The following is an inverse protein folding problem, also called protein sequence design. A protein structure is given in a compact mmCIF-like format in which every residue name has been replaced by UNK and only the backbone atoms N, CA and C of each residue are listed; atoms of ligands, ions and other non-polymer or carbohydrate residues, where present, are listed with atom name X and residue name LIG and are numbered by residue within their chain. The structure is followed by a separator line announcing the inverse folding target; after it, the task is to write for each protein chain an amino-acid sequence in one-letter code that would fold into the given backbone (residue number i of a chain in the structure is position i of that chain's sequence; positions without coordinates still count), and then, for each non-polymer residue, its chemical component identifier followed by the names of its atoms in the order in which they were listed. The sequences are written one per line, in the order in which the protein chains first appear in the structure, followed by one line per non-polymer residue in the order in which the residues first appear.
data_IF_931125253270
#
_entry.id   IF_931125253270
#
_cell.length_a   1.000
_cell.length_b   1.000
_cell.length_c   1.000
_cell.angle_alpha   90.00
_cell.angle_beta   90.00
_cell.angle_gamma   90.00
#
_symmetry.space_group_name_H-M   'P 1'
#
loop_
_entity.id
_entity.type
_entity.pdbx_description
1 polymer ?
#
# COMPACT_ATOMS: atom_id res chain seq x y z
N UNK A 1 -25.32 23.96 -5.60
CA UNK A 1 -26.28 23.36 -4.22
C UNK A 1 -25.88 22.24 -3.77
N UNK A 2 -24.70 20.96 -4.60
CA UNK A 2 -24.54 19.85 -3.72
C UNK A 2 -23.21 20.22 -2.98
N UNK A 3 -22.41 21.03 -3.45
CA UNK A 3 -21.14 21.47 -2.85
C UNK A 3 -21.68 21.79 -1.25
N UNK A 4 -22.81 22.79 -1.20
CA UNK A 4 -22.92 23.24 0.04
C UNK A 4 -23.73 22.06 1.14
N UNK A 5 -24.28 20.90 0.67
CA UNK A 5 -24.47 19.85 1.19
C UNK A 5 -22.97 19.23 1.43
N UNK A 6 -22.61 18.89 0.79
CA UNK A 6 -21.04 18.44 1.19
C UNK A 6 -20.41 18.69 2.28
N UNK A 7 -20.30 20.24 2.47
CA UNK A 7 -19.28 20.80 3.09
C UNK A 7 -20.48 20.68 4.58
N UNK A 8 -21.49 20.82 4.86
CA UNK A 8 -22.74 20.47 5.53
C UNK A 8 -22.13 18.87 6.63
N UNK A 9 -22.30 18.12 5.42
CA UNK A 9 -22.33 16.13 5.92
C UNK A 9 -20.75 16.21 6.36
N UNK A 10 -20.18 16.80 6.35
CA UNK A 10 -18.38 16.99 6.50
C UNK A 10 -18.38 17.71 7.94
N UNK A 11 -18.90 18.76 8.10
CA UNK A 11 -18.72 18.69 9.74
C UNK A 11 -19.51 18.20 10.46
N UNK A 12 -20.60 17.16 10.25
CA UNK A 12 -21.19 16.35 11.38
C UNK A 12 -20.38 15.09 11.23
N UNK A 13 -20.12 14.85 10.17
CA UNK A 13 -18.91 13.32 10.03
C UNK A 13 -17.80 13.33 11.44
N UNK A 14 -17.37 14.98 11.25
CA UNK A 14 -16.39 15.21 11.62
C UNK A 14 -16.51 15.54 13.47
N UNK A 15 -17.61 15.67 13.44
CA UNK A 15 -18.24 16.16 15.06
C UNK A 15 -18.77 14.40 15.58
N UNK A 16 -18.96 13.74 14.42
CA UNK A 16 -19.16 12.54 14.91
C UNK A 16 -17.88 11.38 15.31
N UNK A 17 -17.08 11.60 14.48
CA UNK A 17 -15.43 10.80 14.72
C UNK A 17 -14.92 11.55 16.17
N UNK A 18 -15.16 12.61 16.69
CA UNK A 18 -14.76 13.59 17.98
C UNK A 18 -15.50 12.79 18.77
N UNK A 19 -16.61 12.60 18.52
CA UNK A 19 -17.30 12.23 20.16
C UNK A 19 -17.49 10.56 20.26
N UNK A 20 -16.88 9.90 19.06
CA UNK A 20 -16.76 8.47 19.19
C UNK A 20 -14.62 8.58 19.82
N UNK A 21 -14.14 9.15 19.62
CA UNK A 21 -12.75 9.58 20.98
C UNK A 21 -13.11 9.83 22.13
N UNK A 22 -14.04 10.66 22.50
CA UNK A 22 -14.41 11.20 23.16
C UNK A 22 -15.22 9.71 24.19
N UNK A 23 -16.09 9.34 23.75
CA UNK A 23 -16.38 7.77 23.83
C UNK A 23 -15.97 7.10 24.52
N UNK A 24 -14.47 6.99 24.22
CA UNK A 24 -13.57 5.57 24.83
C UNK A 24 -14.83 3.94 23.78
N UNK A 25 -15.02 4.70 22.65
CA UNK A 25 -15.42 3.18 21.96
C UNK A 25 -13.68 3.03 21.30
N UNK A 26 -14.58 1.50 20.87
CA UNK A 26 -13.43 0.75 21.00
C UNK A 26 -12.45 0.94 19.25
N UNK A 27 -11.29 0.72 19.11
CA UNK A 27 -10.47 1.32 17.75
C UNK A 27 -11.30 0.33 16.55
N UNK A 28 -11.88 -0.60 16.85
CA UNK A 28 -12.68 -1.50 15.67
C UNK A 28 -13.70 -0.35 15.08
N UNK A 29 -14.84 -0.20 16.23
CA UNK A 29 -15.73 0.58 15.92
C UNK A 29 -15.77 2.32 14.83
N UNK A 30 -14.65 2.61 15.37
CA UNK A 30 -13.78 3.88 14.74
C UNK A 30 -13.67 3.60 13.18
N UNK A 31 -12.31 2.55 12.93
CA UNK A 31 -12.50 1.95 12.14
C UNK A 31 -13.64 2.11 10.44
N UNK A 32 -14.27 1.35 11.05
CA UNK A 32 -15.73 0.63 10.84
C UNK A 32 -16.53 2.02 10.26
N UNK A 33 -16.63 3.27 11.04
CA UNK A 33 -17.46 4.50 10.89
C UNK A 33 -16.56 5.26 10.09
N UNK A 34 -14.79 5.02 9.79
CA UNK A 34 -14.76 5.94 8.99
C UNK A 34 -13.98 5.26 7.96
N UNK A 35 -14.17 4.10 7.37
CA UNK A 35 -14.29 3.36 6.34
C UNK A 35 -15.75 3.52 5.85
N UNK A 36 -17.04 4.00 6.62
CA UNK A 36 -18.22 4.47 6.19
C UNK A 36 -17.62 5.64 5.31
N UNK A 37 -17.19 6.45 5.86
CA UNK A 37 -17.29 8.35 5.91
C UNK A 37 -16.36 7.86 4.49
N UNK A 38 -15.49 7.47 4.17
CA UNK A 38 -14.69 7.18 2.67
C UNK A 38 -15.15 6.73 2.01
N UNK A 39 -16.05 5.23 2.29
CA UNK A 39 -16.72 5.37 1.18
C UNK A 39 -18.07 5.96 0.46
N UNK A 40 -18.38 6.74 1.54
CA UNK A 40 -19.27 7.59 0.64
C UNK A 40 -19.25 9.05 0.18
N UNK A 41 -17.80 9.28 0.67
CA UNK A 41 -17.59 10.94 0.37
C UNK A 41 -16.54 10.27 -1.25
N UNK A 42 -15.94 9.07 -1.48
CA UNK A 42 -15.91 9.08 -2.69
C UNK A 42 -17.20 8.78 -3.78
N UNK A 43 -18.08 8.01 -3.55
CA UNK A 43 -19.31 8.52 -3.76
C UNK A 43 -19.64 9.67 -4.43
N UNK A 44 -19.37 10.99 -3.50
CA UNK A 44 -20.21 12.13 -3.82
C UNK A 44 -19.37 13.06 -4.49
N UNK A 45 -17.85 12.83 -4.42
CA UNK A 45 -16.67 13.27 -5.06
C UNK A 45 -17.20 12.56 -6.76
N UNK A 46 -17.44 11.84 -7.11
CA UNK A 46 -18.01 10.60 -8.57
C UNK A 46 -19.25 11.80 -8.72
N UNK A 47 -19.96 11.99 -8.11
CA UNK A 47 -21.01 12.69 -8.40
C UNK A 47 -20.97 13.68 -8.88
N UNK A 48 -20.49 14.95 -8.04
CA UNK A 48 -19.91 15.55 -8.39
C UNK A 48 -19.17 16.03 -9.49
N UNK A 49 -17.91 15.20 -9.93
CA UNK A 49 -17.56 15.01 -11.57
C UNK A 49 -18.16 14.85 -12.91
N UNK A 50 -19.28 13.94 -12.40
CA UNK A 50 -20.30 13.46 -13.36
C UNK A 50 -20.62 14.85 -13.49
N UNK A 51 -21.74 15.77 -12.63
CA UNK A 51 -22.53 17.27 -12.48
C UNK A 51 -21.26 18.45 -13.57
N UNK A 52 -20.77 18.16 -13.08
CA UNK A 52 -19.13 19.05 -13.74
C UNK A 52 -19.17 18.83 -15.00
N UNK A 53 -18.86 17.39 -15.36
CA UNK A 53 -18.50 16.94 -16.87
C UNK A 53 -20.06 17.36 -17.43
N UNK A 54 -20.88 17.01 -17.25
CA UNK A 54 -22.84 17.37 -17.57
C UNK A 54 -23.22 18.66 -18.00
N UNK A 55 -22.28 19.49 -17.09
CA UNK A 55 -22.50 21.06 -17.22
C UNK A 55 -21.45 21.74 -18.17
N UNK A 56 -20.44 20.95 -18.06
CA UNK A 56 -19.44 21.47 -19.56
C UNK A 56 -20.01 21.16 -20.85
N UNK A 57 -20.58 19.86 -21.14
CA UNK A 57 -21.08 19.29 -22.36
C UNK A 57 -22.34 20.75 -22.38
N UNK A 58 -22.73 20.45 -21.73
CA UNK A 58 -24.44 21.80 -21.82
C UNK A 58 -23.73 23.18 -22.56
N UNK A 59 -22.79 23.64 -22.26
CA UNK A 59 -22.02 25.01 -23.20
C UNK A 59 -21.53 24.87 -24.30
N UNK A 60 -21.61 23.73 -24.63
CA UNK A 60 -20.75 23.52 -26.04
C UNK A 60 -22.46 23.39 -27.55
N UNK A 61 -22.83 23.44 -27.08
CA UNK A 61 -24.31 23.33 -27.80
C UNK A 61 -24.46 23.97 -28.66
N UNK A 62 -24.05 25.18 -28.97
CA UNK A 62 -24.60 26.55 -29.25
C UNK A 62 -23.84 28.00 -29.57
N UNK A 63 -23.65 27.36 -31.27
CA UNK A 63 -23.45 28.48 -31.94
C UNK A 63 -22.47 27.78 -33.25
N UNK A 64 -22.73 28.54 -34.47
CA UNK A 64 -23.01 27.84 -35.81
C UNK A 64 -21.64 28.27 -36.42
N UNK A 65 -21.18 27.57 -37.40
CA UNK A 65 -20.14 27.03 -38.28
C UNK A 65 -19.59 28.32 -39.25
N UNK A 66 -18.25 28.71 -38.79
CA UNK A 66 -17.72 28.70 -40.31
C UNK A 66 -16.07 28.98 -40.34
N UNK A 67 -15.22 28.43 -40.93
CA UNK A 67 -13.81 28.08 -41.49
C UNK A 67 -12.78 28.64 -41.03
N UNK A 68 -12.07 26.97 -40.80
CA UNK A 68 -10.86 27.39 -41.42
C UNK A 68 -9.59 28.30 -40.37
N UNK A 69 -8.30 27.75 -39.57
CA UNK A 69 -7.32 27.66 -40.06
C UNK A 69 -6.79 27.24 -38.79
N UNK A 70 -5.44 26.14 -39.07
CA UNK A 70 -4.58 25.17 -37.89
C UNK A 70 -3.68 26.19 -37.51
N UNK A 71 -3.62 26.71 -36.23
CA UNK A 71 -2.16 26.23 -35.79
C UNK A 71 -2.07 25.38 -33.96
N UNK A 72 -1.32 24.02 -34.00
CA UNK A 72 -1.33 22.74 -33.27
C UNK A 72 -0.55 23.58 -32.12
N UNK A 73 -0.59 24.22 -31.17
CA UNK A 73 -0.02 23.64 -30.06
C UNK A 73 -0.88 23.36 -28.76
N UNK A 74 -0.87 21.85 -28.99
CA UNK A 74 -1.37 21.06 -27.45
C UNK A 74 -0.55 21.16 -26.50
N UNK A 75 -0.70 22.21 -25.73
CA UNK A 75 -0.46 22.32 -24.23
C UNK A 75 -1.44 21.75 -23.96
N UNK A 76 -0.68 19.65 -23.94
CA UNK A 76 -1.45 18.60 -23.40
C UNK A 76 -1.86 19.81 -21.59
N UNK A 77 -3.24 19.97 -21.23
CA UNK A 77 -3.95 20.35 -20.23
C UNK A 77 -4.03 18.98 -19.05
N UNK A 78 -2.70 18.42 -18.66
CA UNK A 78 -3.08 17.44 -17.65
C UNK A 78 -4.09 17.86 -16.27
N UNK A 79 -4.49 16.61 -16.29
CA UNK A 79 -5.97 17.05 -15.45
C UNK A 79 -5.71 17.46 -13.44
N UNK A 80 -6.13 18.67 -13.41
CA UNK A 80 -5.95 19.16 -12.06
C UNK A 80 -6.53 18.67 -10.59
N UNK A 81 -6.02 17.85 -10.46
CA UNK A 81 -6.48 17.07 -9.73
C UNK A 81 -6.35 17.77 -7.94
N UNK A 82 -7.48 18.11 -7.20
CA UNK A 82 -7.44 18.71 -5.63
C UNK A 82 -7.37 17.37 -4.87
N UNK A 83 -6.07 17.81 -3.95
CA UNK A 83 -6.13 16.67 -2.90
C UNK A 83 -5.64 16.97 -1.65
N UNK A 84 -6.85 16.42 -0.44
CA UNK A 84 -6.58 16.99 1.22
C UNK A 84 -6.58 15.45 1.85
N UNK A 85 -5.14 15.74 2.87
CA UNK A 85 -5.36 14.96 3.94
C UNK A 85 -4.80 13.79 3.38
N UNK A 86 -3.43 13.36 4.21
CA UNK A 86 -3.01 12.25 5.24
C UNK A 86 -3.51 10.72 5.07
N UNK A 87 -4.50 9.96 4.02
CA UNK A 87 -4.61 8.83 3.39
C UNK A 87 -4.24 9.03 2.37
N UNK A 88 -3.51 9.94 1.26
CA UNK A 88 -3.12 10.05 -0.31
C UNK A 88 -1.56 9.65 -0.44
N UNK A 89 -0.75 9.84 0.67
CA UNK A 89 0.64 9.47 0.53
C UNK A 89 1.20 8.56 -0.71
N UNK A 90 0.56 7.32 -0.44
CA UNK A 90 0.66 6.23 -1.43
C UNK A 90 0.45 6.97 -3.07
N UNK A 91 -0.97 7.58 -2.77
CA UNK A 91 -1.41 8.17 -4.57
C UNK A 91 -0.52 9.21 -4.90
N UNK A 92 0.21 10.28 -4.02
CA UNK A 92 1.14 10.71 -4.31
C UNK A 92 2.71 10.16 -5.04
N UNK A 93 2.48 9.47 -4.01
CA UNK A 93 4.27 8.74 -4.53
C UNK A 93 4.10 8.31 -6.06
N UNK A 94 2.90 7.13 -6.33
CA UNK A 94 2.45 6.56 -7.32
C UNK A 94 1.86 7.72 -8.60
N UNK A 95 1.61 9.12 -8.11
CA UNK A 95 1.10 9.23 -9.90
C UNK A 95 2.36 10.85 -9.85
N UNK A 96 2.89 11.10 -8.54
CA UNK A 96 3.81 11.74 -9.07
C UNK A 96 5.48 11.54 -9.30
N UNK A 97 5.65 9.70 -9.11
CA UNK A 97 6.49 8.99 -9.52
C UNK A 97 6.83 9.19 -10.97
N UNK A 98 5.40 8.72 -11.53
CA UNK A 98 5.46 9.23 -13.15
C UNK A 98 6.17 10.43 -13.69
N UNK A 99 5.60 11.22 -13.24
CA UNK A 99 5.95 13.24 -13.35
C UNK A 99 7.90 13.23 -13.20
N UNK A 100 7.83 12.81 -11.78
CA UNK A 100 9.29 12.96 -11.71
C UNK A 100 10.18 12.01 -12.62
N UNK A 101 9.99 10.78 -12.57
CA UNK A 101 10.39 10.15 -13.93
C UNK A 101 10.66 10.45 -15.49
N UNK A 102 10.03 11.60 -15.64
CA UNK A 102 9.77 12.15 -16.86
C UNK A 102 11.33 13.01 -17.29
N UNK A 103 11.87 12.59 -18.28
CA UNK A 103 12.96 13.43 -18.12
C UNK A 103 12.62 14.71 -19.77
N UNK A 104 11.54 14.54 -19.67
CA UNK A 104 11.15 16.19 -21.11
C UNK A 104 10.20 16.50 -20.16
N UNK A 105 9.93 16.62 -19.13
CA UNK A 105 9.81 18.23 -18.32
C UNK A 105 10.65 18.55 -17.53
N UNK A 106 10.77 20.06 -17.42
CA UNK A 106 11.66 21.24 -16.83
C UNK A 106 11.42 20.54 -15.41
N UNK A 107 12.60 21.11 -14.53
CA UNK A 107 12.81 20.73 -12.88
C UNK A 107 11.26 22.23 -12.34
N UNK A 108 11.86 23.06 -13.34
CA UNK A 108 11.25 24.47 -12.96
C UNK A 108 9.13 24.03 -12.87
N UNK A 109 8.73 23.62 -13.99
CA UNK A 109 7.64 22.58 -14.64
C UNK A 109 6.84 21.75 -13.34
N UNK A 110 8.24 20.93 -13.04
CA UNK A 110 8.23 19.97 -12.21
C UNK A 110 7.32 20.54 -10.56
N UNK A 111 8.15 21.77 -10.19
CA UNK A 111 8.23 22.65 -8.94
C UNK A 111 6.83 22.92 -9.41
N UNK A 112 6.11 23.31 -10.67
CA UNK A 112 5.06 24.03 -10.41
C UNK A 112 3.91 23.10 -10.46
N UNK A 113 4.50 21.79 -10.77
CA UNK A 113 3.02 20.92 -10.54
C UNK A 113 3.28 20.45 -9.24
N UNK A 114 4.52 20.33 -8.47
CA UNK A 114 4.29 19.73 -6.73
C UNK A 114 3.42 21.15 -6.39
N UNK A 115 3.46 21.92 -7.00
CA UNK A 115 2.49 23.09 -6.24
C UNK A 115 1.12 22.62 -6.28
N UNK A 116 0.97 22.23 -7.52
CA UNK A 116 -0.19 22.31 -8.28
C UNK A 116 -0.93 21.27 -7.26
N UNK A 117 -0.37 19.87 -7.86
CA UNK A 117 0.21 19.50 -6.14
C UNK A 117 -0.61 19.21 -5.15
N UNK A 118 0.03 19.60 -4.52
CA UNK A 118 -0.18 19.88 -2.86
C UNK A 118 -1.51 20.89 -2.77
N UNK A 119 -2.51 20.42 -1.74
CA UNK A 119 -3.04 21.01 -1.19
C UNK A 119 -3.21 22.66 -0.40
N UNK A 120 -3.53 23.65 -0.96
CA UNK A 120 -3.71 24.95 -0.08
C UNK A 120 -4.12 24.27 1.31
N UNK A 121 -3.26 24.75 2.32
CA UNK A 121 -3.20 24.40 3.65
C UNK A 121 -3.09 22.86 4.31
N UNK A 122 -2.40 21.92 3.48
CA UNK A 122 -1.85 20.86 3.37
C UNK A 122 -0.63 21.03 4.10
N UNK A 123 0.13 20.12 5.16
CA UNK A 123 1.25 20.11 5.51
C UNK A 123 2.51 20.08 4.45
N UNK A 124 2.04 18.87 3.61
CA UNK A 124 2.77 19.04 2.51
C UNK A 124 2.87 20.66 1.93
N UNK A 125 1.78 21.71 1.68
CA UNK A 125 2.06 22.46 0.95
C UNK A 125 2.79 23.33 1.61
N UNK A 126 3.11 23.23 3.35
CA UNK A 126 3.72 24.06 3.79
C UNK A 126 5.08 24.14 3.49
N UNK A 127 5.41 22.63 3.65
CA UNK A 127 7.18 22.25 3.17
C UNK A 127 7.34 22.85 1.46
N UNK A 128 6.37 22.36 0.42
CA UNK A 128 7.04 22.99 -0.57
C UNK A 128 7.02 24.37 -1.05
N UNK A 129 5.64 25.20 -0.39
CA UNK A 129 6.10 26.78 0.15
C UNK A 129 7.32 27.11 0.69
N UNK A 130 7.96 26.77 1.71
CA UNK A 130 9.04 26.72 2.79
C UNK A 130 9.99 27.00 0.81
N UNK A 131 10.38 26.29 0.77
CA UNK A 131 11.16 26.37 -0.67
C UNK A 131 10.97 27.16 -1.97
N UNK A 132 12.31 28.01 -2.20
CA UNK A 132 11.71 29.02 -3.11
C UNK A 132 11.68 28.00 -4.64
N UNK A 133 10.47 28.95 -5.78
CA UNK A 133 10.04 27.88 -6.78
C UNK A 133 11.37 27.79 -7.91
N UNK A 134 12.28 27.37 -7.54
CA UNK A 134 13.74 27.68 -8.76
C UNK A 134 13.19 25.76 -8.70
N UNK A 135 14.23 25.80 -10.02
CA UNK A 135 14.00 24.47 -11.05
C UNK A 135 15.57 23.24 -9.79
N UNK A 136 16.78 24.24 -9.20
CA UNK A 136 16.70 23.49 -8.43
C UNK A 136 17.11 23.44 -6.97
N UNK A 137 15.80 23.79 -6.47
CA UNK A 137 14.91 23.41 -5.30
C UNK A 137 13.99 22.35 -5.33
N UNK A 138 13.96 22.00 -6.66
CA UNK A 138 12.59 21.10 -6.85
C UNK A 138 13.06 19.81 -5.88
N UNK A 139 14.31 19.33 -6.58
CA UNK A 139 15.01 18.06 -6.03
C UNK A 139 14.84 17.91 -4.15
N UNK A 140 15.33 19.04 -4.01
CA UNK A 140 15.22 19.34 -2.30
C UNK A 140 13.91 19.18 -2.20
N UNK A 141 12.79 20.33 -2.17
CA UNK A 141 11.53 20.20 -1.81
C UNK A 141 10.90 18.62 -1.63
N UNK A 142 11.29 17.80 -3.07
CA UNK A 142 10.82 16.63 -3.56
C UNK A 142 11.49 15.35 -2.17
N UNK A 143 12.73 15.64 -2.24
CA UNK A 143 13.39 15.00 -1.33
C UNK A 143 12.26 15.09 0.37
N UNK A 144 12.58 15.77 0.59
CA UNK A 144 11.95 16.80 1.60
C UNK A 144 10.47 16.15 2.56
N UNK A 145 9.88 16.06 1.41
CA UNK A 145 8.42 15.75 1.05
C UNK A 145 8.81 14.40 1.23
N UNK A 146 9.32 13.53 0.25
CA UNK A 146 9.44 11.91 0.34
C UNK A 146 10.14 11.14 1.89
N UNK A 147 11.25 12.07 3.00
CA UNK A 147 11.68 11.90 3.49
C UNK A 147 10.51 12.24 5.01
N UNK A 148 9.25 13.10 4.58
CA UNK A 148 8.16 13.24 5.98
C UNK A 148 7.06 12.44 5.47
N UNK A 149 6.79 12.32 4.46
CA UNK A 149 5.44 11.15 4.29
C UNK A 149 6.20 10.07 3.91
N UNK A 150 7.27 9.47 2.96
CA UNK A 150 7.26 8.61 2.85
C UNK A 150 7.97 7.75 4.15
N UNK A 151 7.33 7.47 4.73
CA UNK A 151 8.29 6.87 6.11
C UNK A 151 8.20 5.55 6.07
N UNK A 152 9.66 4.56 5.18
CA UNK A 152 9.49 3.81 4.74
C UNK A 152 10.07 2.88 5.61
N UNK A 153 10.96 3.90 7.07
CA UNK A 153 11.55 2.98 7.92
C UNK A 153 10.52 3.19 8.93
N UNK A 154 8.98 3.53 9.42
CA UNK A 154 8.27 2.91 10.16
C UNK A 154 7.60 2.05 9.48
N UNK A 155 7.26 1.96 8.31
CA UNK A 155 6.85 0.80 7.37
C UNK A 155 7.27 -0.56 7.58
N UNK A 156 9.30 -0.70 7.22
CA UNK A 156 9.48 -1.54 7.97
C UNK A 156 9.89 -2.10 8.83
N UNK A 157 9.77 -1.01 9.99
CA UNK A 157 9.15 -1.51 11.36
C UNK A 157 8.18 -1.98 11.45
N UNK A 158 7.26 -1.86 11.13
CA UNK A 158 5.77 -2.49 11.32
C UNK A 158 6.06 -4.32 10.62
N UNK A 159 6.53 -4.34 9.61
CA UNK A 159 6.66 -5.15 9.32
C UNK A 159 7.52 -6.19 10.16
N UNK A 160 8.33 -5.71 10.15
CA UNK A 160 9.72 -6.58 10.91
C UNK A 160 9.40 -6.90 12.71
N UNK A 161 8.30 -5.55 12.89
CA UNK A 161 7.61 -6.18 13.89
C UNK A 161 6.49 -7.13 13.62
N UNK A 162 5.76 -7.46 12.73
CA UNK A 162 4.50 -8.59 12.44
C UNK A 162 5.54 -9.52 12.61
N UNK A 163 6.75 -9.77 12.04
CA UNK A 163 7.23 -11.15 11.91
C UNK A 163 8.11 -11.34 13.30
N UNK A 164 8.58 -10.74 14.21
CA UNK A 164 8.31 -11.21 15.40
C UNK A 164 6.93 -11.51 16.13
N UNK A 165 5.83 -10.67 15.83
CA UNK A 165 4.62 -11.43 16.59
C UNK A 165 4.49 -12.79 15.84
N UNK A 166 5.09 -13.09 14.94
CA UNK A 166 5.17 -14.73 14.40
C UNK A 166 5.65 -15.68 15.26
N UNK A 167 6.82 -15.36 15.17
CA UNK A 167 7.93 -15.68 15.98
C UNK A 167 6.91 -15.77 17.77
N UNK A 168 6.27 -14.84 18.03
CA UNK A 168 6.12 -14.74 19.29
C UNK A 168 4.60 -16.20 19.81
N UNK A 169 3.84 -16.02 18.49
CA UNK A 169 2.76 -16.82 18.31
C UNK A 169 3.31 -18.39 18.51
N UNK A 170 4.37 -18.44 17.48
CA UNK A 170 4.79 -19.69 17.52
C UNK A 170 5.45 -20.57 18.77
N UNK A 171 5.61 -20.04 19.48
CA UNK A 171 6.03 -20.70 21.13
C UNK A 171 5.09 -20.59 21.96
N UNK A 172 3.43 -20.44 21.30
CA UNK A 172 2.10 -20.50 22.01
C UNK A 172 2.15 -22.45 21.43
N UNK A 173 2.08 -23.40 22.90
CA UNK A 173 1.24 -24.23 22.02
C UNK A 173 0.00 -24.69 20.93
N UNK A 174 0.07 -23.86 20.07
CA UNK A 174 -1.36 -23.59 19.26
C UNK A 174 -0.60 -24.54 18.11
N UNK A 175 -1.34 -24.99 17.52
CA UNK A 175 -0.85 -25.67 16.47
C UNK A 175 -1.21 -24.71 14.90
N UNK A 176 -0.05 -24.24 14.46
CA UNK A 176 -0.12 -22.72 13.85
C UNK A 176 -0.18 -23.87 12.08
N UNK A 177 -1.36 -23.94 11.28
CA UNK A 177 -1.52 -24.21 10.30
C UNK A 177 -0.23 -23.78 9.24
N UNK A 178 0.74 -24.48 8.55
CA UNK A 178 2.20 -23.87 8.05
C UNK A 178 1.76 -23.44 6.85
N UNK A 179 0.60 -23.86 5.98
CA UNK A 179 0.64 -22.95 4.97
C UNK A 179 -0.08 -21.72 5.24
N UNK A 180 -0.66 -21.22 6.33
CA UNK A 180 -1.43 -19.72 6.90
C UNK A 180 0.11 -18.92 7.45
N UNK A 181 1.06 -20.08 7.86
CA UNK A 181 2.38 -19.25 8.32
C UNK A 181 3.41 -18.76 7.42
N UNK A 182 3.50 -19.92 6.14
CA UNK A 182 4.47 -19.55 5.06
C UNK A 182 3.80 -18.71 4.26
N UNK A 183 2.66 -18.29 3.78
CA UNK A 183 2.14 -17.40 3.34
C UNK A 183 1.92 -15.52 3.91
N UNK A 184 1.98 -16.12 5.24
CA UNK A 184 2.24 -14.61 6.24
C UNK A 184 3.73 -14.15 6.07
N UNK A 185 4.45 -14.89 6.42
CA UNK A 185 6.17 -15.01 5.90
C UNK A 185 6.37 -14.02 4.87
N UNK A 186 6.02 -15.10 3.63
CA UNK A 186 6.10 -14.57 2.66
C UNK A 186 5.80 -12.95 1.87
N UNK A 187 4.24 -13.07 2.68
CA UNK A 187 3.81 -11.50 2.32
C UNK A 187 5.03 -10.33 2.72
N UNK A 188 5.33 -10.59 4.25
CA UNK A 188 6.21 -10.12 4.92
C UNK A 188 7.47 -9.75 4.14
N UNK A 189 8.36 -10.62 3.55
CA UNK A 189 9.12 -10.74 2.99
C UNK A 189 9.41 -10.16 1.67
N UNK A 190 7.63 -10.11 1.05
CA UNK A 190 7.82 -9.07 0.02
C UNK A 190 7.57 -7.56 -0.12
N UNK A 191 6.78 -7.78 0.77
CA UNK A 191 6.76 -5.99 1.36
C UNK A 191 7.77 -5.50 1.68
N UNK A 192 9.07 -6.31 2.33
CA UNK A 192 10.24 -5.59 2.75
C UNK A 192 10.76 -5.53 1.44
N UNK A 193 11.20 -6.25 0.80
CA UNK A 193 11.83 -5.87 -0.77
C UNK A 193 11.02 -5.04 -1.67
N UNK A 194 9.51 -4.84 -1.41
CA UNK A 194 9.35 -3.83 -1.81
C UNK A 194 9.41 -2.53 -1.67
N UNK A 195 10.44 -2.21 -0.14
CA UNK A 195 10.36 -1.23 0.23
C UNK A 195 11.49 -0.94 0.41
N UNK A 196 12.51 -1.52 -0.99
CA UNK A 196 13.95 -1.44 -1.10
C UNK A 196 15.14 -2.29 0.31
N UNK A 197 14.53 -2.88 0.92
CA UNK A 197 15.41 -3.76 1.93
C UNK A 197 15.71 -4.85 1.04
N UNK A 198 16.94 -4.49 0.35
CA UNK A 198 17.48 -5.69 -0.92
C UNK A 198 18.09 -6.99 0.52
N UNK A 199 17.72 -8.12 -0.05
CA UNK A 199 18.05 -9.68 0.52
C UNK A 199 19.14 -9.54 0.97
N UNK A 200 20.23 -9.29 0.22
CA UNK A 200 21.69 -9.05 0.16
C UNK A 200 22.24 -8.03 1.79
N UNK A 201 21.67 -6.97 2.27
CA UNK A 201 21.90 -5.88 3.57
C UNK A 201 21.52 -6.77 4.45
N UNK A 202 20.07 -7.39 4.10
CA UNK A 202 19.38 -8.04 5.67
C UNK A 202 19.48 -9.31 5.85
N UNK A 203 20.23 -10.46 4.69
CA UNK A 203 19.65 -11.65 4.84
C UNK A 203 20.55 -12.13 6.21
N UNK A 204 21.59 -11.80 6.38
CA UNK A 204 21.81 -12.04 8.17
C UNK A 204 21.07 -12.19 8.76
N UNK A 205 20.17 -10.97 9.25
CA UNK A 205 18.93 -11.02 9.97
C UNK A 205 17.87 -11.53 9.72
N UNK A 206 16.97 -11.47 8.56
CA UNK A 206 15.88 -12.36 8.51
C UNK A 206 15.80 -13.47 8.30
N UNK A 207 17.36 -13.90 7.42
CA UNK A 207 17.65 -15.76 8.10
C UNK A 207 16.83 -16.76 9.47
N UNK A 208 18.13 -16.12 10.87
CA UNK A 208 17.33 -16.37 12.11
C UNK A 208 16.12 -15.43 12.85
N UNK A 209 15.65 -14.77 12.15
CA UNK A 209 14.10 -14.69 12.02
C UNK A 209 13.19 -15.03 11.74
N UNK A 210 13.37 -15.64 10.38
CA UNK A 210 12.10 -16.30 9.50
C UNK A 210 12.25 -18.19 10.29
N UNK A 211 13.80 -18.15 10.28
CA UNK A 211 13.92 -19.94 11.08
C UNK A 211 13.40 -19.58 12.48
N UNK A 212 13.19 -18.37 13.30
CA UNK A 212 12.26 -18.35 14.37
C UNK A 212 10.99 -18.40 14.66
N UNK A 213 10.60 -18.12 13.45
CA UNK A 213 8.78 -18.43 13.07
C UNK A 213 8.50 -19.55 13.07
N UNK A 214 9.21 -20.74 12.63
CA UNK A 214 8.96 -22.28 12.45
C UNK A 214 8.89 -22.85 14.09
N UNK A 215 7.98 -23.95 13.78
CA UNK A 215 7.80 -24.91 14.87
C UNK A 215 9.06 -25.77 14.81
N UNK A 216 9.34 -26.43 16.22
CA UNK A 216 10.20 -27.47 16.46
C UNK A 216 10.30 -28.58 15.18
N UNK A 217 8.78 -28.80 15.39
CA UNK A 217 8.76 -30.14 14.39
C UNK A 217 9.53 -29.47 12.96
N UNK A 218 8.86 -28.52 12.35
CA UNK A 218 9.63 -28.16 10.73
C UNK A 218 10.84 -28.03 11.02
N UNK A 219 11.62 -27.29 11.83
CA UNK A 219 12.61 -27.31 12.26
C UNK A 219 13.46 -28.41 12.35
N UNK A 220 12.94 -29.69 12.82
CA UNK A 220 13.68 -30.74 12.43
C UNK A 220 13.82 -31.34 11.18
N UNK A 221 12.99 -31.21 10.31
CA UNK A 221 12.24 -31.85 9.34
C UNK A 221 13.75 -30.67 8.39
N UNK A 222 13.86 -29.61 8.65
CA UNK A 222 14.74 -28.60 7.72
C UNK A 222 16.13 -29.25 8.11
N UNK A 223 16.73 -29.59 9.58
CA UNK A 223 18.01 -29.26 9.62
C UNK A 223 18.08 -30.94 9.28
N UNK A 224 17.18 -31.88 9.00
CA UNK A 224 17.42 -33.13 8.54
C UNK A 224 17.76 -33.22 6.64
N UNK A 225 16.53 -31.54 6.23
CA UNK A 225 16.74 -31.83 4.76
C UNK A 225 18.58 -30.92 4.38
N UNK A 226 18.78 -30.11 5.52
CA UNK A 226 19.76 -29.71 5.24
C UNK A 226 21.29 -30.27 5.06
N UNK A 227 21.53 -31.20 6.10
CA UNK A 227 22.29 -32.30 5.92
C UNK A 227 22.19 -33.48 4.99
N UNK A 228 20.89 -33.19 4.23
CA UNK A 228 21.04 -34.65 3.24
C UNK A 228 21.51 -33.81 1.65
N UNK A 229 21.28 -32.56 1.68
CA UNK A 229 21.70 -31.76 0.69
C UNK A 229 23.39 -32.00 0.14
N UNK A 230 23.55 -32.36 -0.77
CA UNK A 230 24.78 -32.56 -1.10
C UNK A 230 25.85 -31.66 -1.52
N UNK A 231 24.95 -30.24 -1.80
CA UNK A 231 25.55 -28.86 -2.53
C UNK A 231 27.05 -28.52 -2.04
N UNK A 232 28.14 -28.02 -2.72
CA UNK A 232 28.89 -27.38 -1.76
C UNK A 232 29.16 -25.98 -0.86
N UNK A 233 27.99 -25.60 -1.42
CA UNK A 233 27.66 -24.33 -0.70
C UNK A 233 27.57 -24.78 0.85
N UNK A 234 26.86 -26.18 1.79
CA UNK A 234 26.21 -25.68 2.86
C UNK A 234 25.69 -24.61 3.57
N UNK A 235 25.19 -23.27 3.00
CA UNK A 235 24.60 -21.73 3.70
C UNK A 235 23.82 -22.30 3.52
N UNK A 236 22.73 -22.21 5.00
CA UNK A 236 21.88 -22.08 4.99
C UNK A 236 21.55 -20.33 4.92
N UNK A 237 20.71 -20.55 4.09
CA UNK A 237 20.32 -19.17 2.93
C UNK A 237 18.29 -18.96 3.23
N UNK A 238 18.31 -17.95 3.44
CA UNK A 238 16.70 -17.49 3.32
C UNK A 238 16.05 -18.00 2.22
N UNK A 239 16.77 -17.90 0.72
CA UNK A 239 16.11 -18.68 -0.10
C UNK A 239 15.66 -19.93 -0.12
N UNK A 240 16.61 -20.88 0.51
CA UNK A 240 16.87 -22.50 0.64
C UNK A 240 16.01 -22.47 1.71
N UNK A 241 15.79 -22.01 2.49
CA UNK A 241 14.42 -22.50 3.47
C UNK A 241 13.33 -22.09 3.35
N UNK A 242 12.97 -20.54 1.91
CA UNK A 242 11.74 -20.18 2.04
C UNK A 242 11.53 -21.54 0.71
N UNK A 243 12.28 -22.16 -0.08
CA UNK A 243 11.97 -23.43 -1.30
C UNK A 243 11.67 -24.47 -0.30
N UNK A 244 12.23 -25.10 0.63
CA UNK A 244 12.01 -25.77 1.94
C UNK A 244 10.67 -25.69 1.98
N UNK A 245 10.29 -24.79 2.79
CA UNK A 245 8.96 -24.95 3.47
C UNK A 245 7.61 -24.57 1.94
N UNK A 246 8.01 -23.93 0.98
CA UNK A 246 6.99 -24.30 -0.11
C UNK A 246 6.83 -25.82 -0.56
N UNK A 247 8.10 -26.43 -0.36
CA UNK A 247 7.84 -27.93 -0.89
C UNK A 247 6.99 -28.49 0.55
N UNK A 248 7.11 -28.25 1.91
CA UNK A 248 6.47 -28.73 2.52
C UNK A 248 4.80 -28.40 3.14
N UNK A 249 4.74 -27.46 2.84
CA UNK A 249 3.34 -26.51 2.37
C UNK A 249 2.85 -27.98 1.31
N UNK A 250 2.85 -27.69 -0.22
CA UNK A 250 2.78 -28.63 -0.70
C UNK A 250 2.76 -30.37 -0.09
N UNK A 251 3.53 -30.66 0.22
CA UNK A 251 3.30 -31.90 0.52
C UNK A 251 2.34 -32.39 1.70
N UNK A 252 1.84 -31.60 2.22
CA UNK A 252 0.88 -31.20 3.56
C UNK A 252 -0.21 -30.95 2.57
N UNK A 253 -0.21 -30.48 1.41
CA UNK A 253 -1.82 -30.70 1.08
C UNK A 253 -2.06 -31.72 0.40
N UNK A 254 -0.63 -32.67 0.27
CA UNK A 254 -1.04 -33.33 -0.77
C UNK A 254 -1.37 -34.42 -0.13
N UNK A 255 -1.09 -34.51 1.29
CA UNK A 255 -1.20 -35.67 2.32
C UNK A 255 -2.52 -35.48 2.50
N UNK A 256 -3.22 -34.42 2.78
CA UNK A 256 -4.89 -33.85 3.34
C UNK A 256 -5.66 -34.26 2.07
N UNK A 257 -4.86 -34.82 1.36
CA UNK A 257 -6.08 -35.26 -0.49
C UNK A 257 -5.57 -36.45 -0.43
N UNK A 258 -4.65 -37.16 -0.27
CA UNK A 258 -4.72 -38.52 -0.16
C UNK A 258 -5.21 -39.02 0.89
N UNK A 259 -5.31 -38.39 2.02
CA UNK A 259 -6.48 -38.30 3.74
C UNK A 259 -7.39 -38.75 3.55
N UNK A 260 -7.97 -37.34 2.79
CA UNK A 260 -9.32 -37.32 2.45
C UNK A 260 -9.92 -37.61 1.56
N UNK A 261 -9.96 -38.57 0.59
CA UNK A 261 -9.94 -38.58 -0.82
C UNK A 261 -10.95 -40.11 -0.57
N UNK A 262 -10.88 -40.41 0.79
CA UNK A 262 -11.86 -41.64 1.22
C UNK A 262 -12.70 -41.31 2.00
N UNK A 263 -12.61 -40.74 2.57
CA UNK A 263 -13.68 -39.91 3.87
C UNK A 263 -14.96 -39.15 3.30
N UNK A 264 -14.92 -38.66 1.91
CA UNK A 264 -16.34 -38.37 1.53
C UNK A 264 -17.50 -39.27 0.87
N UNK A 265 -17.03 -40.73 0.50
CA UNK A 265 -17.91 -41.87 0.44
C UNK A 265 -18.86 -42.02 1.56
N UNK A 266 -18.66 -41.61 3.09
CA UNK A 266 -18.99 -42.41 4.46
C UNK A 266 -20.35 -41.42 4.79
N UNK A 267 -20.35 -39.86 3.91
CA UNK A 267 -21.35 -39.19 4.55
C UNK A 267 -22.77 -38.90 3.51
N UNK A 268 -22.71 -39.67 2.59
CA UNK A 268 -24.18 -39.94 1.82
C UNK A 268 -25.11 -41.13 2.02
N UNK A 269 -24.84 -42.21 3.53
CA UNK A 269 -25.93 -43.00 3.82
C UNK A 269 -25.87 -42.37 5.17
N UNK A 270 -27.16 -41.80 5.66
CA UNK A 270 -27.63 -41.37 6.80
C UNK A 270 -28.87 -40.56 6.32
#
# INVERSE_FOLDING_TARGET
MLDAKGVKLKKIDEYILELMIETNRTQEAYNIEFEAIEGYTEKMIAWQLRVKNIMKTDVLGQKDNHSLVTSSSSQDSVPTVFWRVDGLVARFHNQFKRIHEDESIDDGDKFQYLIQATSLKSRARGIVESFPATPENYRKAFEYLRMRFRQDDILIQVYVRELLKLVLQNTEVKKVNLSSLYDKIEAQLRALESLGVKKEKYAAMLFPLVESCLPAEILHVWERYVGYSSDESGRKDLDSLMKFLSIEVSSEDRIKLARNCFDSEKSNYK
#
